data_IF_047729433393
#
_entry.id   IF_047729433393
#
_cell.length_a   1.000
_cell.length_b   1.000
_cell.length_c   1.000
_cell.angle_alpha   90.00
_cell.angle_beta   90.00
_cell.angle_gamma   90.00
#
_symmetry.space_group_name_H-M   'P 1'
#
loop_
_entity.id
_entity.type
_entity.pdbx_description
1 polymer ?
#
# COMPACT_ATOMS: atom_id res chain seq x y z
N UNK A 1 31.85 56.48 -32.49
CA UNK A 1 32.74 58.04 -32.11
C UNK A 1 33.96 56.95 -31.33
N UNK A 2 34.91 56.58 -31.74
CA UNK A 2 36.22 55.69 -30.75
C UNK A 2 36.75 56.79 -30.45
N UNK A 3 37.31 56.33 -28.96
CA UNK A 3 38.10 56.91 -28.12
C UNK A 3 38.70 55.44 -27.17
N UNK A 4 39.67 55.04 -27.49
CA UNK A 4 41.19 55.32 -27.10
C UNK A 4 41.69 55.52 -25.46
N UNK A 5 42.25 54.56 -25.48
CA UNK A 5 43.38 54.18 -24.62
C UNK A 5 44.29 52.92 -24.84
N UNK A 6 44.91 53.48 -24.89
CA UNK A 6 46.19 52.17 -25.33
C UNK A 6 47.46 52.95 -24.94
N UNK A 7 47.85 52.70 -24.04
CA UNK A 7 49.20 52.94 -23.75
C UNK A 7 49.50 52.05 -22.43
N UNK A 8 50.65 51.67 -22.08
CA UNK A 8 51.36 51.06 -21.14
C UNK A 8 50.37 49.50 -20.89
N UNK A 9 51.00 48.46 -20.43
CA UNK A 9 52.03 47.50 -20.43
C UNK A 9 52.01 46.37 -21.80
N UNK A 10 53.06 47.10 -22.60
CA UNK A 10 53.89 45.99 -23.05
C UNK A 10 55.48 46.29 -22.84
N UNK A 11 55.82 45.95 -22.35
CA UNK A 11 56.86 45.62 -21.61
C UNK A 11 57.76 44.39 -20.37
N UNK A 12 57.17 43.22 -20.91
CA UNK A 12 58.19 42.03 -20.57
C UNK A 12 57.96 40.61 -21.27
N UNK A 13 58.00 41.13 -22.32
CA UNK A 13 58.53 40.02 -23.32
C UNK A 13 59.31 40.18 -24.35
N UNK A 14 60.55 39.57 -24.35
CA UNK A 14 61.80 39.58 -25.30
C UNK A 14 63.05 40.18 -24.54
N UNK A 15 63.75 39.35 -23.69
CA UNK A 15 64.97 39.83 -23.66
C UNK A 15 65.94 39.50 -22.38
N UNK A 16 65.92 38.17 -22.44
CA UNK A 16 66.54 37.00 -21.61
C UNK A 16 67.09 35.79 -21.84
N UNK A 17 68.08 35.94 -23.28
CA UNK A 17 68.96 34.87 -23.69
C UNK A 17 70.36 35.25 -23.08
N UNK A 18 70.08 34.51 -22.28
CA UNK A 18 71.48 33.92 -21.32
C UNK A 18 71.56 32.62 -21.34
N UNK A 19 72.69 32.20 -22.46
CA UNK A 19 73.05 31.03 -22.91
C UNK A 19 74.36 30.44 -21.28
N UNK A 20 73.79 29.71 -20.82
CA UNK A 20 74.39 28.56 -20.18
C UNK A 20 74.15 26.92 -20.50
N UNK A 21 75.32 27.03 -21.73
CA UNK A 21 75.79 25.51 -22.01
C UNK A 21 75.63 24.86 -21.14
N UNK A 22 75.38 23.56 -20.73
CA UNK A 22 75.47 22.18 -20.50
C UNK A 22 74.88 21.67 -19.42
N UNK A 23 73.67 21.46 -19.80
CA UNK A 23 72.82 19.92 -19.85
C UNK A 23 71.84 19.60 -20.47
N UNK A 24 71.32 18.40 -21.09
CA UNK A 24 70.24 18.25 -21.97
C UNK A 24 69.30 18.09 -20.87
N UNK A 25 68.73 18.22 -21.00
CA UNK A 25 66.66 18.37 -20.74
C UNK A 25 66.37 18.51 -22.11
N UNK A 26 65.89 17.16 -22.30
CA UNK A 26 64.60 16.78 -22.85
C UNK A 26 63.12 17.87 -22.28
N UNK A 27 62.71 18.88 -22.69
CA UNK A 27 61.48 19.17 -22.15
C UNK A 27 60.50 17.38 -22.24
N UNK A 28 60.42 17.14 -21.03
CA UNK A 28 59.24 15.77 -20.95
C UNK A 28 57.96 16.52 -20.38
N UNK A 29 57.13 16.30 -21.82
CA UNK A 29 55.82 16.67 -21.47
C UNK A 29 55.46 15.98 -20.58
N UNK A 30 54.90 16.46 -18.98
CA UNK A 30 54.40 15.37 -17.99
C UNK A 30 52.47 15.65 -18.43
N UNK A 31 52.02 14.73 -18.70
CA UNK A 31 50.53 13.98 -18.86
C UNK A 31 50.17 13.94 -17.34
N UNK A 32 48.94 14.34 -17.02
CA UNK A 32 48.15 14.12 -15.88
C UNK A 32 47.75 12.34 -15.78
N UNK A 33 48.03 11.94 -14.50
CA UNK A 33 47.77 10.47 -14.12
C UNK A 33 46.36 10.39 -13.51
N UNK A 34 45.66 11.45 -13.56
CA UNK A 34 44.12 11.44 -13.38
C UNK A 34 43.46 10.08 -14.55
N UNK A 35 42.99 9.24 -13.45
CA UNK A 35 42.35 8.33 -14.23
C UNK A 35 41.05 8.19 -13.99
N UNK A 36 40.03 9.13 -12.91
CA UNK A 36 38.99 9.28 -12.34
C UNK A 36 37.79 9.63 -13.62
N UNK A 37 36.59 9.01 -13.43
CA UNK A 37 35.26 9.73 -13.64
C UNK A 37 34.65 10.80 -12.70
N UNK A 38 34.34 12.09 -13.53
CA UNK A 38 34.15 13.18 -12.81
C UNK A 38 32.87 13.28 -12.83
N UNK A 39 31.64 12.81 -13.78
CA UNK A 39 30.15 13.02 -13.81
C UNK A 39 29.74 11.75 -15.06
N UNK A 40 28.87 11.44 -14.72
CA UNK A 40 28.50 10.29 -14.84
C UNK A 40 26.38 10.45 -15.34
N UNK A 41 26.00 10.20 -16.41
CA UNK A 41 24.73 10.43 -16.77
C UNK A 41 24.23 9.50 -17.82
N UNK A 42 23.27 8.97 -17.85
CA UNK A 42 22.35 8.35 -18.78
C UNK A 42 21.02 9.58 -19.62
N UNK A 43 21.09 9.05 -20.86
CA UNK A 43 19.61 9.41 -21.13
C UNK A 43 18.02 9.64 -20.24
N UNK A 44 17.34 10.27 -20.12
CA UNK A 44 16.09 9.95 -19.89
C UNK A 44 15.57 9.06 -19.68
N UNK A 45 14.82 8.08 -18.49
CA UNK A 45 14.32 7.21 -18.74
C UNK A 45 12.70 7.99 -17.64
N UNK A 46 12.16 7.08 -19.34
CA UNK A 46 10.67 7.90 -18.95
C UNK A 46 10.39 9.30 -18.97
N UNK A 47 11.16 10.20 -19.82
CA UNK A 47 11.39 11.90 -19.59
C UNK A 47 11.93 12.19 -18.43
N UNK A 48 12.29 11.02 -17.11
CA UNK A 48 13.62 11.66 -16.03
C UNK A 48 14.38 10.94 -16.10
N UNK A 49 15.35 12.27 -15.39
CA UNK A 49 16.81 11.63 -15.12
C UNK A 49 16.76 11.39 -14.07
N UNK A 50 18.06 10.36 -13.57
CA UNK A 50 18.33 9.45 -12.66
C UNK A 50 19.76 10.03 -12.38
N UNK A 51 19.86 10.68 -11.25
CA UNK A 51 21.12 10.72 -10.42
C UNK A 51 21.79 9.64 -10.39
N UNK A 52 23.61 9.44 -10.17
CA UNK A 52 24.14 8.92 -10.48
C UNK A 52 25.40 8.70 -9.50
N UNK A 53 25.39 8.10 -7.95
CA UNK A 53 26.94 8.05 -7.37
C UNK A 53 28.22 7.98 -8.20
N UNK A 54 29.05 8.21 -8.32
CA UNK A 54 30.72 7.63 -8.57
C UNK A 54 31.24 7.24 -6.98
N UNK A 55 31.16 6.21 -6.23
CA UNK A 55 32.34 5.96 -5.73
C UNK A 55 33.40 5.73 -6.04
N UNK A 56 34.25 6.85 -5.75
CA UNK A 56 35.73 6.95 -6.31
C UNK A 56 36.47 5.98 -5.09
N UNK A 57 36.57 5.66 -4.38
CA UNK A 57 37.23 4.50 -3.84
C UNK A 57 37.17 2.67 -4.29
N UNK A 58 35.95 2.40 -4.22
CA UNK A 58 35.66 1.08 -4.79
C UNK A 58 35.30 0.46 -6.61
N UNK A 59 35.75 2.32 -7.32
CA UNK A 59 35.25 1.99 -8.67
C UNK A 59 34.35 1.76 -9.15
N UNK A 60 32.97 2.16 -8.15
CA UNK A 60 31.51 2.12 -8.83
C UNK A 60 30.54 3.28 -8.95
N UNK A 61 29.74 2.98 -10.09
CA UNK A 61 29.06 3.70 -10.65
C UNK A 61 27.10 3.10 -10.41
N UNK A 62 26.40 3.72 -9.82
CA UNK A 62 24.92 3.55 -9.21
C UNK A 62 23.92 4.54 -9.09
N UNK A 63 22.78 4.62 -9.55
CA UNK A 63 22.12 4.98 -9.24
C UNK A 63 21.28 4.71 -7.49
N UNK A 64 20.80 6.04 -6.61
CA UNK A 64 20.78 5.64 -5.54
C UNK A 64 19.66 5.29 -5.37
N UNK A 65 18.72 6.38 -5.89
CA UNK A 65 17.02 5.74 -6.48
C UNK A 65 17.06 4.87 -8.08
N UNK A 66 16.56 3.42 -7.58
CA UNK A 66 15.95 2.73 -8.86
C UNK A 66 15.34 2.93 -9.62
N UNK A 67 15.48 2.90 -10.47
CA UNK A 67 14.35 3.10 -11.70
C UNK A 67 13.14 2.08 -11.99
N UNK A 68 12.11 2.15 -12.63
CA UNK A 68 11.09 1.65 -12.54
C UNK A 68 11.22 0.53 -12.97
N UNK A 69 10.10 -0.67 -12.65
CA UNK A 69 10.66 -1.94 -12.94
C UNK A 69 10.46 -2.36 -14.78
N UNK A 70 9.53 -1.69 -15.43
CA UNK A 70 8.97 -1.83 -16.68
C UNK A 70 10.41 -0.90 -17.14
N UNK A 71 11.75 -0.41 -16.94
CA UNK A 71 12.80 0.36 -17.61
C UNK A 71 13.60 -0.60 -18.10
N UNK A 72 13.66 -1.71 -17.80
CA UNK A 72 14.55 -2.78 -19.12
C UNK A 72 14.45 -2.75 -20.49
N UNK A 73 13.08 -2.09 -21.12
CA UNK A 73 12.76 -2.07 -22.13
C UNK A 73 13.49 -0.91 -22.73
N UNK A 74 13.82 0.45 -22.09
CA UNK A 74 14.28 1.46 -22.13
C UNK A 74 16.09 1.36 -21.87
N UNK A 75 16.95 0.67 -20.75
CA UNK A 75 17.80 0.83 -20.53
C UNK A 75 18.48 -0.39 -21.28
N UNK A 76 17.81 -1.13 -21.96
CA UNK A 76 18.85 -2.19 -22.90
C UNK A 76 18.86 -1.54 -23.88
N UNK A 77 18.71 0.20 -24.35
CA UNK A 77 19.70 0.77 -25.74
C UNK A 77 19.23 2.42 -24.94
N UNK A 78 20.17 2.37 -23.94
CA UNK A 78 20.51 3.53 -23.38
C UNK A 78 21.78 4.22 -23.69
N UNK A 79 21.62 5.87 -24.03
CA UNK A 79 22.69 6.52 -24.41
C UNK A 79 23.41 7.18 -23.10
N UNK A 80 25.16 7.15 -22.62
CA UNK A 80 25.68 8.11 -22.25
C UNK A 80 25.79 8.88 -22.34
N UNK A 81 24.64 10.18 -22.04
CA UNK A 81 24.78 11.63 -22.29
C UNK A 81 26.08 12.58 -21.85
N UNK A 82 26.67 11.61 -20.59
CA UNK A 82 27.49 12.62 -19.93
C UNK A 82 28.52 12.14 -19.40
N UNK A 83 30.10 11.89 -19.74
CA UNK A 83 31.15 11.10 -18.97
C UNK A 83 32.00 12.03 -19.13
N UNK A 84 32.31 12.68 -18.10
CA UNK A 84 33.80 13.26 -17.81
C UNK A 84 34.76 12.88 -17.17
N UNK A 85 35.99 12.47 -18.43
CA UNK A 85 36.73 12.12 -18.28
C UNK A 85 38.06 13.08 -18.61
N UNK A 86 39.56 13.18 -17.86
CA UNK A 86 40.96 13.52 -18.77
C UNK A 86 41.23 12.73 -19.95
N UNK A 87 41.20 11.73 -19.72
CA UNK A 87 41.86 10.87 -20.75
C UNK A 87 40.51 9.84 -21.27
N UNK A 88 40.77 8.55 -21.85
CA UNK A 88 40.01 8.09 -22.66
C UNK A 88 39.37 6.70 -21.52
N UNK A 89 37.85 6.56 -22.43
CA UNK A 89 37.28 4.88 -21.45
C UNK A 89 37.36 4.09 -22.42
N UNK A 90 37.39 2.90 -21.87
CA UNK A 90 37.31 1.48 -22.50
C UNK A 90 36.07 0.71 -21.84
N UNK A 91 35.50 0.23 -23.12
CA UNK A 91 34.70 -1.51 -22.43
C UNK A 91 35.33 -2.56 -23.36
N UNK A 92 35.78 -3.80 -22.42
CA UNK A 92 36.50 -4.01 -23.15
C UNK A 92 37.92 -4.04 -23.69
N UNK A 93 38.18 -4.03 -25.00
CA UNK A 93 39.09 -3.77 -25.57
C UNK A 93 39.20 -2.34 -26.80
N UNK A 94 37.75 -1.77 -25.88
CA UNK A 94 37.06 -1.06 -27.52
C UNK A 94 36.96 0.47 -27.10
N UNK A 95 37.34 1.98 -27.24
CA UNK A 95 37.00 3.05 -26.81
C UNK A 95 35.53 3.19 -26.65
N UNK A 96 34.83 3.55 -25.80
CA UNK A 96 33.50 3.88 -25.72
C UNK A 96 32.85 4.79 -26.62
N UNK A 97 32.33 4.86 -27.40
CA UNK A 97 31.53 5.82 -28.30
C UNK A 97 30.02 6.35 -27.40
N UNK A 98 30.37 7.41 -27.19
CA UNK A 98 29.00 8.15 -26.31
C UNK A 98 27.76 8.51 -26.99
N UNK A 99 28.29 8.03 -28.56
CA UNK A 99 26.77 8.31 -29.28
C UNK A 99 25.88 7.06 -30.16
N UNK A 100 26.50 5.71 -29.17
CA UNK A 100 26.06 4.30 -29.17
C UNK A 100 25.63 3.82 -28.26
N UNK A 101 24.19 3.57 -28.36
CA UNK A 101 23.56 3.06 -27.09
C UNK A 101 24.02 1.48 -26.64
N UNK A 102 23.71 1.67 -25.29
CA UNK A 102 24.41 0.39 -24.55
C UNK A 102 23.48 -0.54 -24.01
N UNK A 103 23.46 -1.68 -23.95
CA UNK A 103 22.69 -2.31 -22.96
C UNK A 103 22.82 -2.09 -21.88
N UNK A 104 22.18 -1.64 -20.63
CA UNK A 104 21.96 -2.18 -19.35
C UNK A 104 21.12 -2.49 -18.66
N UNK A 105 20.49 -3.42 -19.09
CA UNK A 105 19.02 -3.75 -18.81
C UNK A 105 19.90 -5.35 -17.54
N UNK A 106 20.80 -5.65 -17.67
CA UNK A 106 21.60 -7.24 -17.14
C UNK A 106 22.53 -6.42 -15.74
N UNK A 107 22.81 -5.16 -15.85
CA UNK A 107 24.02 -4.43 -14.86
C UNK A 107 24.08 -4.94 -13.28
N UNK A 108 22.00 -5.22 -13.00
CA UNK A 108 22.62 -5.67 -11.58
C UNK A 108 22.98 -6.69 -11.34
N UNK A 109 23.29 -8.34 -12.50
CA UNK A 109 23.90 -9.26 -12.73
C UNK A 109 25.01 -9.30 -13.25
N UNK A 110 25.36 -8.40 -14.39
CA UNK A 110 26.74 -8.38 -14.71
C UNK A 110 26.59 -7.07 -15.19
N UNK A 111 28.10 -5.97 -14.29
CA UNK A 111 27.96 -4.56 -14.56
C UNK A 111 28.79 -4.42 -15.32
N UNK A 112 28.31 -3.08 -15.56
CA UNK A 112 29.17 -2.45 -16.91
C UNK A 112 30.90 -2.27 -16.83
N UNK A 113 31.02 -2.96 -17.50
CA UNK A 113 32.55 -2.73 -16.86
C UNK A 113 33.59 -1.11 -17.64
N UNK A 114 34.15 -0.28 -17.25
CA UNK A 114 34.92 0.83 -17.81
C UNK A 114 36.30 0.48 -17.46
N UNK A 115 36.59 0.91 -17.98
CA UNK A 115 38.35 1.06 -17.78
C UNK A 115 39.15 2.81 -18.60
N UNK A 116 39.33 3.41 -17.59
CA UNK A 116 39.90 4.91 -17.75
C UNK A 116 41.16 4.57 -17.77
N UNK A 117 41.88 4.93 -19.08
CA UNK A 117 43.01 4.91 -19.43
C UNK A 117 43.54 6.71 -19.07
N UNK A 118 44.32 7.40 -18.36
CA UNK A 118 44.71 8.59 -18.09
C UNK A 118 45.74 8.90 -19.41
N UNK A 119 46.00 10.72 -19.46
CA UNK A 119 46.72 10.98 -20.44
C UNK A 119 48.11 10.38 -20.13
N UNK A 120 48.49 10.07 -19.07
CA UNK A 120 49.72 9.60 -19.30
C UNK A 120 50.09 8.09 -20.10
N UNK A 121 49.10 7.04 -20.87
CA UNK A 121 48.91 5.67 -20.87
C UNK A 121 49.24 5.23 -19.68
N UNK A 122 49.90 5.34 -18.96
CA UNK A 122 50.38 4.84 -17.23
C UNK A 122 49.09 4.30 -16.48
N UNK A 123 48.82 5.19 -15.84
CA UNK A 123 47.79 5.43 -14.87
C UNK A 123 46.05 5.11 -15.43
N UNK A 124 46.16 3.27 -15.06
CA UNK A 124 44.32 3.23 -15.09
C UNK A 124 43.41 2.59 -14.28
N UNK A 125 42.56 2.97 -14.32
CA UNK A 125 41.32 2.58 -13.35
C UNK A 125 40.17 2.27 -13.95
N UNK A 126 39.45 1.02 -13.27
CA UNK A 126 38.41 -0.14 -13.48
C UNK A 126 37.41 0.29 -12.69
N UNK A 127 36.49 0.94 -13.35
CA UNK A 127 35.15 1.40 -12.73
C UNK A 127 33.70 -0.13 -13.25
N UNK A 128 32.75 -0.10 -12.22
CA UNK A 128 31.50 -1.08 -12.81
C UNK A 128 30.23 0.59 -12.45
N UNK A 129 29.67 -0.41 -13.50
CA UNK A 129 28.77 0.47 -13.73
C UNK A 129 27.20 -0.25 -13.57
N UNK A 130 26.52 -0.16 -12.68
CA UNK A 130 25.03 -0.72 -12.22
C UNK A 130 23.98 0.05 -11.98
N UNK A 131 22.66 -0.09 -13.11
CA UNK A 131 22.07 0.86 -13.35
C UNK A 131 20.72 -0.35 -12.25
N UNK A 132 20.61 0.27 -11.48
CA UNK A 132 19.89 -0.44 -10.50
C UNK A 132 18.02 -0.37 -10.88
N UNK A 133 17.50 -1.68 -10.86
CA UNK A 133 15.98 -0.97 -11.10
C UNK A 133 15.08 -1.59 -9.85
N UNK A 134 13.85 -1.49 -9.67
CA UNK A 134 12.68 -2.23 -8.96
C UNK A 134 12.93 -3.56 -9.12
N UNK A 135 12.88 -4.56 -8.32
CA UNK A 135 12.82 -5.83 -8.70
C UNK A 135 11.13 -6.82 -8.81
N UNK A 136 10.42 -5.45 -8.68
CA UNK A 136 8.94 -6.07 -8.56
C UNK A 136 7.96 -4.66 -9.07
N UNK A 137 6.61 -4.62 -9.46
CA UNK A 137 5.66 -3.82 -9.71
C UNK A 137 5.19 -3.33 -8.57
N UNK A 138 5.63 -1.69 -8.52
CA UNK A 138 5.29 -1.44 -7.36
C UNK A 138 3.82 -0.87 -6.71
N UNK A 139 2.61 -0.90 -7.91
CA UNK A 139 1.62 -1.16 -7.82
C UNK A 139 0.97 -2.64 -7.78
N UNK A 140 1.20 -3.61 -7.93
CA UNK A 140 0.95 -5.48 -7.77
C UNK A 140 0.58 -5.74 -6.41
N UNK A 141 -0.89 -5.53 -6.03
CA UNK A 141 -0.92 -6.58 -4.82
C UNK A 141 -0.56 -7.98 -4.93
N UNK A 142 1.01 -8.68 -4.58
CA UNK A 142 1.09 -9.87 -4.03
C UNK A 142 0.77 -10.57 -2.94
N UNK A 143 -0.10 -11.91 -3.12
CA UNK A 143 -0.58 -12.55 -2.40
C UNK A 143 0.44 -13.25 -1.75
N UNK A 144 0.26 -13.66 -0.19
CA UNK A 144 1.06 -15.54 0.13
C UNK A 144 0.21 -15.86 1.23
N UNK A 145 0.63 -17.22 0.97
CA UNK A 145 -0.10 -18.33 1.63
C UNK A 145 1.14 -18.09 2.90
N UNK A 146 -0.07 -17.98 3.93
CA UNK A 146 0.35 -18.15 5.26
C UNK A 146 0.47 -19.20 6.06
N UNK A 147 -0.68 -19.85 6.00
CA UNK A 147 -1.11 -21.03 6.42
C UNK A 147 -2.35 -21.76 5.74
N UNK A 148 -1.87 -23.25 5.93
CA UNK A 148 -2.93 -24.47 5.02
C UNK A 148 -3.84 -24.41 5.48
N UNK A 149 -3.94 -24.77 6.66
CA UNK A 149 -4.72 -24.83 7.81
C UNK A 149 -4.46 -23.70 9.21
N UNK A 150 -5.31 -23.24 9.79
CA UNK A 150 -5.42 -22.63 10.99
C UNK A 150 -6.20 -23.04 12.04
N UNK A 151 -7.09 -24.27 11.85
CA UNK A 151 -7.69 -24.79 12.75
C UNK A 151 -7.45 -26.62 12.76
N UNK A 152 -7.73 -27.41 13.68
CA UNK A 152 -7.67 -28.96 13.56
C UNK A 152 -8.83 -29.59 13.15
N UNK A 153 -9.36 -30.38 12.07
CA UNK A 153 -10.48 -30.98 12.54
C UNK A 153 -11.92 -30.17 12.04
N UNK A 154 -12.42 -30.95 11.47
CA UNK A 154 -13.74 -29.81 11.03
C UNK A 154 -14.02 -29.16 10.03
N UNK A 155 -15.14 -28.09 10.03
CA UNK A 155 -14.72 -27.12 9.42
C UNK A 155 -15.62 -26.00 10.69
N UNK A 156 -14.95 -24.58 10.53
CA UNK A 156 -15.52 -23.78 11.00
C UNK A 156 -16.92 -22.78 10.86
N UNK A 157 -17.19 -22.76 9.92
CA UNK A 157 -18.83 -22.30 9.09
C UNK A 157 -18.59 -20.60 9.19
N UNK A 158 -19.38 -20.46 9.78
CA UNK A 158 -19.57 -18.37 9.79
C UNK A 158 -17.95 -18.30 10.85
N UNK A 159 -17.46 -17.24 10.09
CA UNK A 159 -16.33 -16.89 11.02
C UNK A 159 -16.34 -15.42 11.32
N UNK A 160 -15.48 -14.78 12.13
CA UNK A 160 -15.34 -13.31 12.10
C UNK A 160 -13.78 -13.15 12.59
N UNK A 161 -12.83 -12.22 11.67
CA UNK A 161 -11.96 -12.44 12.28
C UNK A 161 -11.72 -10.85 12.66
N UNK A 162 -10.51 -10.71 13.62
CA UNK A 162 -10.59 -9.03 13.99
C UNK A 162 -9.51 -8.71 14.65
N UNK A 163 -8.66 -7.60 14.79
CA UNK A 163 -6.88 -7.27 15.01
C UNK A 163 -7.03 -6.49 16.40
N UNK A 164 -6.11 -7.11 16.99
CA UNK A 164 -6.32 -6.47 18.66
C UNK A 164 -4.81 -6.82 19.00
N UNK A 165 -4.27 -5.14 19.47
CA UNK A 165 -3.00 -5.22 19.42
C UNK A 165 -2.21 -5.82 18.01
N UNK A 166 -1.20 -6.79 18.33
CA UNK A 166 -0.13 -7.29 17.31
C UNK A 166 -0.67 -9.15 17.20
N UNK A 167 -2.37 -8.76 17.27
CA UNK A 167 -2.36 -10.46 17.10
C UNK A 167 -3.81 -10.08 16.03
N UNK A 168 -4.34 -11.47 15.28
CA UNK A 168 -5.73 -11.70 14.33
C UNK A 168 -5.85 -12.22 15.68
N UNK A 169 -7.24 -12.30 15.80
CA UNK A 169 -7.76 -12.99 16.62
C UNK A 169 -9.12 -13.63 15.49
N UNK A 170 -9.71 -14.85 15.85
CA UNK A 170 -10.97 -15.51 14.86
C UNK A 170 -12.03 -16.25 15.83
N UNK A 171 -12.99 -15.52 16.08
CA UNK A 171 -13.97 -15.77 16.75
C UNK A 171 -15.11 -16.64 15.63
N UNK A 172 -15.55 -17.84 16.22
CA UNK A 172 -16.71 -18.65 15.34
C UNK A 172 -17.95 -18.41 16.12
N UNK A 173 -19.12 -19.44 16.03
CA UNK A 173 -20.68 -19.75 16.82
C UNK A 173 -19.81 -20.09 18.23
N UNK A 174 -18.51 -21.43 18.04
CA UNK A 174 -18.35 -21.73 19.85
C UNK A 174 -18.09 -20.56 19.88
N UNK A 175 -18.75 -20.44 21.45
CA UNK A 175 -17.97 -18.83 21.71
C UNK A 175 -16.90 -19.58 23.08
N UNK A 176 -16.81 -20.55 23.57
CA UNK A 176 -15.63 -21.17 24.72
C UNK A 176 -14.26 -20.86 23.52
N UNK A 177 -13.96 -21.01 22.58
CA UNK A 177 -12.44 -21.07 22.16
C UNK A 177 -12.60 -19.81 20.88
N UNK A 178 -10.98 -19.21 20.61
CA UNK A 178 -10.95 -18.88 19.38
C UNK A 178 -9.55 -18.94 19.04
N UNK A 179 -9.20 -18.75 17.62
CA UNK A 179 -7.86 -19.19 17.39
C UNK A 179 -7.25 -17.65 17.03
N UNK A 180 -5.78 -17.87 17.28
CA UNK A 180 -4.99 -16.64 17.23
C UNK A 180 -3.61 -16.76 16.76
N UNK A 181 -3.15 -15.51 16.04
CA UNK A 181 -1.49 -15.23 15.21
C UNK A 181 -1.24 -14.04 15.92
N UNK A 182 0.57 -13.94 15.45
CA UNK A 182 0.61 -12.63 15.73
C UNK A 182 0.92 -11.95 13.87
N UNK A 183 0.47 -10.59 13.96
CA UNK A 183 0.50 -10.36 12.47
C UNK A 183 2.02 -10.38 12.28
N UNK A 184 2.88 -10.50 12.82
CA UNK A 184 4.27 -10.80 12.30
C UNK A 184 4.85 -12.34 11.27
N UNK A 185 3.89 -13.35 12.39
CA UNK A 185 3.79 -14.53 11.89
C UNK A 185 2.94 -15.20 10.83
N UNK A 186 1.57 -15.18 11.57
CA UNK A 186 0.41 -15.99 10.45
C UNK A 186 0.45 -17.15 9.87
N UNK A 187 1.62 -18.38 10.37
CA UNK A 187 1.82 -19.17 9.67
C UNK A 187 1.29 -20.33 10.71
N UNK A 188 1.57 -19.97 12.19
CA UNK A 188 1.66 -20.56 13.48
C UNK A 188 0.43 -19.73 13.86
N UNK A 189 -0.93 -20.83 14.14
CA UNK A 189 -2.07 -20.81 14.86
C UNK A 189 -2.38 -21.02 15.99
N UNK A 190 -2.86 -20.32 17.47
CA UNK A 190 -2.56 -21.40 18.60
C UNK A 190 -4.23 -21.32 18.81
N UNK A 191 -4.60 -22.31 19.12
CA UNK A 191 -6.05 -22.39 19.73
C UNK A 191 -6.40 -21.62 21.53
N UNK A 192 -7.37 -21.11 21.77
CA UNK A 192 -7.12 -19.91 23.05
C UNK A 192 -8.62 -20.65 23.41
N UNK A 193 -8.93 -20.54 24.81
CA UNK A 193 -9.65 -20.30 25.37
C UNK A 193 -10.55 -19.72 25.94
N UNK A 194 -11.97 -19.49 25.84
CA UNK A 194 -12.24 -17.75 25.48
C UNK A 194 -13.44 -18.46 27.11
N UNK A 195 -13.51 -16.88 27.80
CA UNK A 195 -14.46 -16.52 29.39
C UNK A 195 -15.20 -16.33 28.76
N UNK A 196 -16.57 -16.33 29.30
CA UNK A 196 -17.36 -15.22 29.97
C UNK A 196 -18.31 -14.32 28.68
N UNK A 197 -18.11 -15.42 27.09
CA UNK A 197 -18.39 -15.33 25.73
C UNK A 197 -20.03 -15.50 25.47
N UNK A 198 -20.82 -14.43 25.38
CA UNK A 198 -22.47 -15.15 25.68
C UNK A 198 -22.40 -15.91 24.35
N UNK A 199 -23.40 -17.27 24.26
CA UNK A 199 -23.64 -18.25 22.91
C UNK A 199 -24.06 -17.28 22.21
N UNK A 200 -25.12 -16.70 22.37
CA UNK A 200 -25.93 -15.70 21.30
C UNK A 200 -25.44 -14.25 21.14
N UNK A 201 -24.08 -14.55 20.61
CA UNK A 201 -23.37 -13.11 20.00
C UNK A 201 -23.63 -13.28 18.73
N UNK A 202 -23.57 -11.80 18.30
CA UNK A 202 -24.07 -11.70 16.38
C UNK A 202 -22.74 -11.43 16.32
N UNK A 203 -22.15 -12.87 15.57
CA UNK A 203 -20.38 -12.62 15.25
C UNK A 203 -20.45 -11.63 14.57
N UNK A 204 -21.04 -11.19 13.15
CA UNK A 204 -20.91 -9.87 12.30
C UNK A 204 -20.15 -9.13 12.91
N UNK A 205 -20.85 -8.67 14.18
CA UNK A 205 -20.82 -7.12 14.87
C UNK A 205 -19.47 -7.15 16.42
N UNK A 206 -18.55 -8.08 15.76
CA UNK A 206 -17.12 -8.01 16.21
C UNK A 206 -16.79 -7.23 15.95
N UNK A 207 -16.15 -6.39 16.59
CA UNK A 207 -15.22 -4.86 16.23
C UNK A 207 -14.37 -4.49 16.81
N UNK A 208 -13.07 -3.66 16.73
CA UNK A 208 -12.05 -3.22 17.42
C UNK A 208 -12.24 -1.50 17.88
N UNK A 209 -12.39 -0.99 19.48
CA UNK A 209 -12.34 0.09 19.65
C UNK A 209 -11.58 0.47 20.67
N UNK A 210 -10.40 1.34 20.46
CA UNK A 210 -9.68 1.51 21.90
C UNK A 210 -8.99 0.80 22.12
N UNK A 211 -8.63 -0.28 21.93
CA UNK A 211 -7.35 -1.12 22.34
C UNK A 211 -8.66 -2.19 22.67
N UNK A 212 -9.70 -2.36 22.55
CA UNK A 212 -10.21 -3.77 23.14
C UNK A 212 -11.27 -4.07 22.05
N UNK A 213 -11.82 -5.00 21.83
CA UNK A 213 -13.11 -5.81 21.51
C UNK A 213 -14.27 -5.62 21.84
N UNK A 214 -15.34 -5.11 21.11
CA UNK A 214 -16.56 -5.22 21.81
C UNK A 214 -17.20 -5.99 20.36
N UNK A 215 -18.46 -6.58 20.79
CA UNK A 215 -19.74 -7.59 20.60
C UNK A 215 -21.02 -7.23 21.27
N UNK A 216 -21.81 -7.24 20.44
CA UNK A 216 -23.33 -7.91 20.47
C UNK A 216 -23.72 -8.69 20.69
N UNK A 217 -25.15 -8.71 21.62
CA UNK A 217 -25.84 -9.95 21.38
C UNK A 217 -26.93 -9.53 20.63
N UNK A 218 -27.59 -11.09 20.65
CA UNK A 218 -28.96 -11.07 20.12
C UNK A 218 -30.45 -10.11 21.29
N UNK A 219 -30.04 -10.23 22.47
CA UNK A 219 -30.67 -9.69 24.04
C UNK A 219 -29.83 -8.24 24.03
N UNK A 220 -29.91 -7.28 22.61
CA UNK A 220 -29.32 -6.11 23.23
C UNK A 220 -28.27 -5.59 24.13
N UNK A 221 -26.96 -6.38 24.37
CA UNK A 221 -26.22 -6.38 25.20
C UNK A 221 -24.68 -6.40 24.91
N UNK A 222 -24.44 -5.37 25.08
CA UNK A 222 -22.44 -5.33 24.91
C UNK A 222 -21.58 -6.02 26.06
N UNK A 223 -21.02 -6.96 25.05
CA UNK A 223 -19.83 -7.28 25.86
C UNK A 223 -18.50 -6.56 24.98
N UNK A 224 -17.16 -6.37 26.34
CA UNK A 224 -15.78 -6.01 25.56
C UNK A 224 -14.60 -6.90 25.89
N UNK A 225 -13.80 -6.76 25.38
CA UNK A 225 -12.55 -7.87 25.85
C UNK A 225 -11.05 -6.89 26.00
N UNK A 226 -10.39 -7.07 26.95
CA UNK A 226 -9.53 -6.25 26.66
C UNK A 226 -8.11 -7.08 26.25
N UNK A 227 -8.20 -8.14 26.17
CA UNK A 227 -7.41 -9.17 25.64
C UNK A 227 -7.73 -10.59 25.24
N UNK A 228 -8.78 -10.17 24.19
CA UNK A 228 -9.92 -11.57 23.31
C UNK A 228 -10.36 -13.13 23.66
N UNK A 229 -9.48 -13.02 25.25
CA UNK A 229 -9.98 -14.33 26.10
C UNK A 229 -10.92 -14.34 27.11
N UNK A 230 -11.16 -13.03 27.87
CA UNK A 230 -11.87 -12.65 28.34
C UNK A 230 -12.24 -11.45 28.45
N UNK A 231 -14.01 -11.72 28.41
CA UNK A 231 -15.09 -11.23 28.15
C UNK A 231 -16.07 -10.31 29.22
N UNK A 232 -16.64 -9.23 29.08
CA UNK A 232 -17.42 -8.76 30.31
C UNK A 232 -18.52 -8.05 29.55
N UNK A 233 -19.50 -7.93 29.83
CA UNK A 233 -20.67 -7.12 29.67
C UNK A 233 -19.91 -5.83 30.29
N UNK A 234 -20.78 -4.83 29.27
CA UNK A 234 -20.42 -3.53 29.37
C UNK A 234 -22.08 -2.78 29.86
N UNK A 235 -22.23 -2.91 30.94
CA UNK A 235 -23.37 -2.69 31.46
C UNK A 235 -24.09 -0.88 31.48
N UNK A 236 -22.91 0.02 30.79
CA UNK A 236 -23.59 1.26 30.30
C UNK A 236 -23.95 1.46 29.06
N UNK A 237 -23.82 0.39 28.23
CA UNK A 237 -24.45 0.35 26.48
C UNK A 237 -25.20 -0.71 26.22
N UNK A 238 -24.71 -1.85 27.24
CA UNK A 238 -26.18 -2.83 27.53
C UNK A 238 -27.48 -1.81 27.83
N UNK A 239 -28.19 -3.18 27.33
CA UNK A 239 -29.62 -2.94 27.43
C UNK A 239 -30.59 -1.38 27.02
N UNK A 240 -29.70 -0.61 26.10
CA UNK A 240 -30.14 -0.05 25.05
C UNK A 240 -30.54 0.32 24.07
N UNK A 241 -31.39 -1.19 23.92
CA UNK A 241 -31.85 -1.31 22.33
C UNK A 241 -31.28 -1.59 20.97
N UNK A 242 -29.98 -1.75 21.41
CA UNK A 242 -29.18 -1.88 20.09
C UNK A 242 -29.01 -3.08 19.33
N UNK A 243 -29.43 -2.81 17.96
CA UNK A 243 -29.74 -4.06 17.04
C UNK A 243 -28.57 -3.99 16.33
N UNK A 244 -27.62 -3.49 15.82
CA UNK A 244 -26.55 -3.54 14.96
C UNK A 244 -25.09 -2.65 15.37
N UNK A 245 -24.37 -3.00 15.35
CA UNK A 245 -22.99 -1.94 14.92
C UNK A 245 -22.89 -1.77 13.50
N UNK A 246 -21.98 -0.61 13.19
CA UNK A 246 -22.39 0.08 12.30
C UNK A 246 -20.79 0.37 11.50
N UNK A 247 -20.14 1.13 12.32
CA UNK A 247 -18.65 1.34 12.41
C UNK A 247 -17.91 1.74 13.73
N UNK A 248 -16.92 1.70 14.07
CA UNK A 248 -16.18 2.07 14.46
C UNK A 248 -14.87 3.37 14.44
N UNK A 249 -15.49 4.41 14.76
CA UNK A 249 -14.64 5.74 14.55
C UNK A 249 -13.65 5.68 16.09
N UNK A 250 -12.76 6.68 15.68
CA UNK A 250 -11.32 6.45 16.61
C UNK A 250 -11.87 7.15 17.90
N UNK A 251 -13.38 7.83 18.05
CA UNK A 251 -13.20 8.25 19.39
C UNK A 251 -15.04 7.64 20.06
N UNK A 252 -15.88 6.78 18.84
CA UNK A 252 -16.92 6.35 19.39
C UNK A 252 -16.84 5.21 18.42
N UNK A 253 -18.44 4.36 18.64
CA UNK A 253 -18.86 3.28 18.15
C UNK A 253 -20.00 3.93 17.56
N UNK A 254 -20.43 3.32 16.73
CA UNK A 254 -21.96 3.89 15.90
C UNK A 254 -22.58 2.55 15.70
N UNK A 255 -23.99 2.36 16.14
CA UNK A 255 -25.00 1.71 15.85
C UNK A 255 -26.27 1.97 15.06
N UNK A 256 -27.17 0.81 15.21
CA UNK A 256 -28.55 1.63 15.01
C UNK A 256 -29.87 0.92 16.09
N UNK A 257 -30.41 1.73 16.71
CA UNK A 257 -31.01 0.77 17.93
C UNK A 257 -32.74 1.56 17.59
N UNK A 258 -33.21 0.25 18.56
CA UNK A 258 -34.65 0.38 18.31
C UNK A 258 -35.56 1.35 19.02
N UNK A 259 -36.20 2.66 19.06
CA UNK A 259 -36.86 2.87 20.20
C UNK A 259 -37.95 2.21 20.49
N UNK A 260 -39.09 2.93 21.68
CA UNK A 260 -40.49 2.45 22.25
C UNK A 260 -41.05 2.05 21.00
N UNK A 261 -41.11 3.13 20.09
CA UNK A 261 -42.34 3.20 19.16
C UNK A 261 -41.95 1.58 17.73
N UNK A 262 -40.97 1.52 18.03
CA UNK A 262 -40.23 0.62 16.58
C UNK A 262 -39.86 1.22 15.81
N UNK A 263 -39.27 2.26 15.78
CA UNK A 263 -38.74 3.17 14.86
C UNK A 263 -37.21 2.95 14.90
N UNK A 264 -35.89 2.71 13.97
CA UNK A 264 -34.93 2.48 13.99
C UNK A 264 -34.10 3.88 14.00
N UNK A 265 -33.31 3.85 14.74
CA UNK A 265 -32.46 5.32 14.89
C UNK A 265 -31.00 5.38 15.09
N UNK A 266 -30.09 5.51 14.15
CA UNK A 266 -28.73 5.76 14.26
C UNK A 266 -28.41 6.15 15.74
N UNK A 267 -27.12 5.19 16.37
CA UNK A 267 -26.80 5.60 17.90
C UNK A 267 -25.25 6.31 17.40
N UNK A 268 -24.54 6.78 18.80
CA UNK A 268 -22.81 6.64 18.82
C UNK A 268 -23.22 7.03 20.05
N UNK A 269 -21.80 6.30 20.99
CA UNK A 269 -21.23 5.90 21.71
C UNK A 269 -20.84 7.68 22.74
N UNK A 270 -21.21 7.78 23.89
CA UNK A 270 -20.60 8.90 24.14
C UNK A 270 -19.15 8.78 24.34
N UNK A 271 -18.83 9.69 24.65
CA UNK A 271 -17.02 9.80 24.37
C UNK A 271 -16.35 9.13 25.66
N UNK A 272 -17.06 9.08 26.76
CA UNK A 272 -17.10 8.04 28.22
C UNK A 272 -16.99 6.70 28.02
N UNK A 273 -17.86 6.59 27.15
CA UNK A 273 -18.71 5.18 27.27
C UNK A 273 -19.30 4.59 28.15
N UNK A 274 -20.22 5.91 28.66
CA UNK A 274 -21.67 5.68 29.53
C UNK A 274 -22.85 6.10 28.78
N UNK A 275 -23.09 5.48 28.14
CA UNK A 275 -24.22 4.85 27.24
C UNK A 275 -24.53 5.56 25.47
N UNK A 276 -25.32 5.92 25.04
CA UNK A 276 -25.40 5.89 23.37
C UNK A 276 -26.16 7.46 23.24
N UNK A 277 -25.58 7.86 22.36
CA UNK A 277 -26.32 9.37 21.70
C UNK A 277 -27.81 8.88 20.52
N UNK A 278 -28.29 9.93 20.63
CA UNK A 278 -29.21 9.23 19.66
C UNK A 278 -28.99 10.44 18.30
N UNK A 279 -29.05 9.47 17.22
CA UNK A 279 -28.85 9.94 15.78
C UNK A 279 -30.16 10.63 14.88
N UNK A 280 -30.15 10.42 13.68
CA UNK A 280 -31.52 10.52 12.76
C UNK A 280 -31.89 9.42 12.99
N UNK A 281 -33.18 9.13 11.95
CA UNK A 281 -34.18 7.92 11.55
C UNK A 281 -33.01 7.48 10.60
N UNK A 282 -33.29 5.76 10.68
CA UNK A 282 -32.61 4.93 9.82
C UNK A 282 -33.74 5.06 8.10
N UNK A 283 -33.22 5.00 7.56
CA UNK A 283 -34.05 4.97 6.18
C UNK A 283 -34.37 3.04 5.72
N UNK A 284 -35.19 3.18 5.48
CA UNK A 284 -36.06 1.72 4.81
C UNK A 284 -34.79 0.78 4.03
N UNK A 285 -34.08 1.57 3.13
CA UNK A 285 -32.99 1.52 2.08
C UNK A 285 -31.69 1.30 2.64
N UNK A 286 -31.43 1.18 4.24
CA UNK A 286 -30.49 1.15 4.72
C UNK A 286 -29.73 0.26 5.33
N UNK A 287 -28.64 -0.66 5.14
CA UNK A 287 -28.12 -1.94 5.10
C UNK A 287 -27.80 -2.43 7.09
N UNK A 288 -28.58 -3.71 7.04
CA UNK A 288 -28.70 -3.82 8.34
C UNK A 288 -28.22 -5.15 8.62
N UNK A 289 -27.52 -6.06 7.95
CA UNK A 289 -27.01 -7.33 7.92
C UNK A 289 -25.79 -7.34 7.00
N UNK A 290 -24.51 -7.96 7.90
CA UNK A 290 -22.96 -8.58 7.12
C UNK A 290 -22.32 -6.94 6.96
N UNK A 291 -22.36 -6.35 7.53
CA UNK A 291 -22.11 -4.72 7.47
C UNK A 291 -20.50 -4.78 7.60
N UNK A 292 -19.91 -3.97 6.33
CA UNK A 292 -18.25 -4.10 6.48
C UNK A 292 -18.17 -2.77 6.24
N UNK A 293 -17.11 -1.52 7.45
CA UNK A 293 -17.08 -0.35 7.63
C UNK A 293 -15.74 -0.14 7.20
N UNK A 294 -15.23 1.03 6.21
CA UNK A 294 -14.04 1.34 6.45
C UNK A 294 -14.17 2.97 7.34
N UNK A 295 -13.06 3.44 7.75
CA UNK A 295 -12.86 4.48 8.40
C UNK A 295 -11.47 5.28 8.32
N UNK A 296 -11.81 6.04 7.99
CA UNK A 296 -10.35 6.91 7.52
C UNK A 296 -10.17 8.45 7.52
N UNK A 297 -9.38 8.60 7.54
CA UNK A 297 -8.97 10.32 7.71
C UNK A 297 -8.79 10.62 6.46
N UNK A 298 -9.37 11.88 5.98
CA UNK A 298 -9.71 12.57 4.88
C UNK A 298 -8.18 13.56 4.94
N UNK A 299 -7.64 13.89 3.72
CA UNK A 299 -6.92 15.34 3.14
C UNK A 299 -6.99 16.49 4.56
N UNK A 300 -8.67 16.41 4.60
CA UNK A 300 -8.38 17.92 6.06
C UNK A 300 -8.42 17.58 7.10
N UNK A 301 -7.98 16.16 7.24
CA UNK A 301 -7.75 15.94 9.04
C UNK A 301 -9.16 16.07 9.30
N UNK A 302 -10.30 15.55 8.81
CA UNK A 302 -12.04 15.08 9.20
C UNK A 302 -11.72 13.01 9.04
N UNK A 303 -12.34 12.80 10.06
CA UNK A 303 -12.82 10.97 9.70
C UNK A 303 -14.00 11.23 9.40
N UNK A 304 -13.85 10.04 8.47
CA UNK A 304 -15.10 9.83 7.50
C UNK A 304 -14.99 8.65 7.48
N UNK A 305 -16.30 7.75 7.76
CA UNK A 305 -16.90 6.35 7.70
C UNK A 305 -17.53 5.76 6.40
N UNK A 306 -16.98 5.19 5.68
CA UNK A 306 -17.86 4.47 4.61
C UNK A 306 -18.29 2.95 5.21
N UNK A 307 -19.43 2.70 4.79
CA UNK A 307 -20.12 1.77 5.24
C UNK A 307 -20.87 0.54 4.08
N UNK A 308 -20.83 -0.68 3.94
CA UNK A 308 -21.52 -1.52 2.74
C UNK A 308 -21.92 -2.60 3.61
N UNK A 309 -23.31 -3.64 3.10
CA UNK A 309 -23.50 -4.61 3.83
C UNK A 309 -24.33 -5.12 3.04
N UNK A 310 -25.28 -6.41 3.39
CA UNK A 310 -26.73 -6.68 2.73
C UNK A 310 -27.85 -5.72 2.84
N UNK A 311 -28.27 -5.74 1.71
CA UNK A 311 -29.86 -5.17 1.72
C UNK A 311 -30.78 -5.71 2.06
N UNK A 312 -31.65 -5.25 3.20
CA UNK A 312 -32.41 -5.69 3.97
C UNK A 312 -33.81 -6.26 2.67
N UNK A 313 -34.43 -7.17 2.77
CA UNK A 313 -35.32 -7.94 1.99
C UNK A 313 -34.89 -7.86 0.29
N UNK A 314 -34.03 -8.57 0.17
CA UNK A 314 -33.84 -8.62 -1.22
C UNK A 314 -34.01 -8.98 -1.76
N UNK A 315 -35.52 -9.85 -2.01
CA UNK A 315 -36.52 -10.68 -2.22
C UNK A 315 -37.53 -9.53 -3.09
N UNK A 316 -37.21 -8.08 -1.65
CA UNK A 316 -38.64 -7.35 -2.17
C UNK A 316 -38.03 -6.52 -2.84
N UNK A 317 -36.88 -5.94 -2.51
CA UNK A 317 -36.43 -4.69 -2.99
C UNK A 317 -35.63 -5.05 -4.25
N UNK A 318 -35.09 -5.99 -4.51
CA UNK A 318 -33.85 -6.59 -5.70
C UNK A 318 -33.05 -5.62 -6.26
N UNK A 319 -31.90 -5.37 -5.31
CA UNK A 319 -30.94 -4.16 -5.46
C UNK A 319 -30.22 -4.44 -6.37
N UNK A 320 -29.73 -3.63 -7.62
CA UNK A 320 -29.15 -3.83 -9.08
C UNK A 320 -27.86 -3.26 -8.72
N UNK A 321 -27.33 -2.75 -7.63
CA UNK A 321 -26.34 -2.00 -7.41
C UNK A 321 -26.04 -2.40 -5.73
N UNK A 322 -24.72 -2.29 -5.39
CA UNK A 322 -23.98 -1.99 -4.16
C UNK A 322 -23.73 -0.81 -3.56
N UNK A 323 -24.89 -0.16 -3.25
CA UNK A 323 -24.90 1.05 -2.27
C UNK A 323 -23.95 1.51 -1.28
N UNK A 324 -22.68 1.94 -1.31
CA UNK A 324 -22.04 2.47 -0.18
C UNK A 324 -22.82 3.55 0.75
N UNK A 325 -22.47 3.82 2.09
CA UNK A 325 -23.01 4.56 2.66
C UNK A 325 -22.02 5.64 3.54
N UNK A 326 -22.21 6.93 3.88
CA UNK A 326 -20.77 7.13 4.14
C UNK A 326 -21.34 8.19 5.72
N UNK A 327 -20.70 8.40 6.18
CA UNK A 327 -20.50 9.63 7.46
C UNK A 327 -19.60 10.33 7.66
N UNK A 328 -19.90 11.12 8.73
CA UNK A 328 -18.52 12.03 9.34
C UNK A 328 -18.57 12.39 10.82
N UNK A 329 -19.90 11.57 11.00
CA UNK A 329 -20.42 11.60 12.67
C UNK A 329 -20.69 10.54 13.28
N UNK A 330 -21.45 9.82 12.25
CA UNK A 330 -22.32 8.55 13.08
C UNK A 330 -23.40 8.90 13.29
N UNK A 331 -23.98 9.63 13.67
CA UNK A 331 -25.28 9.80 13.49
C UNK A 331 -26.13 10.36 12.81
N UNK A 332 -25.48 10.58 11.52
CA UNK A 332 -26.67 10.67 10.24
C UNK A 332 -25.51 9.95 9.15
N UNK A 333 -26.42 8.97 8.00
CA UNK A 333 -25.69 8.37 7.06
C UNK A 333 -26.32 8.83 5.89
N UNK A 334 -25.36 8.79 4.92
CA UNK A 334 -26.16 9.36 3.98
C UNK A 334 -25.84 8.56 2.29
N UNK A 335 -26.75 7.66 1.64
CA UNK A 335 -26.60 7.21 0.42
C UNK A 335 -25.00 7.44 -0.49
N UNK A 336 -24.23 6.99 -1.04
CA UNK A 336 -23.24 7.54 -1.55
C UNK A 336 -23.50 6.52 -3.19
N UNK A 337 -24.56 7.34 -3.78
CA UNK A 337 -24.98 7.17 -5.10
C UNK A 337 -24.46 7.74 -6.71
N UNK A 338 -24.06 7.55 -7.46
CA UNK A 338 -23.77 8.07 -8.76
C UNK A 338 -25.28 8.48 -9.30
N UNK A 339 -25.41 9.59 -10.11
CA UNK A 339 -26.75 9.17 -10.97
C UNK A 339 -26.91 8.42 -11.81
N UNK A 340 -28.20 8.23 -11.86
CA UNK A 340 -28.87 6.63 -12.54
C UNK A 340 -28.91 6.76 -14.01
N UNK A 341 -27.80 6.08 -15.47
CA UNK A 341 -27.74 6.31 -16.28
C UNK A 341 -28.97 6.52 -17.00
N UNK A 342 -29.15 6.99 -17.84
CA UNK A 342 -30.78 7.29 -19.09
C UNK A 342 -30.71 5.89 -19.65
N UNK A 343 -32.18 5.47 -19.37
CA UNK A 343 -32.35 4.10 -20.58
C UNK A 343 -31.47 4.06 -22.17
N UNK A 344 -30.64 3.30 -21.90
CA UNK A 344 -29.63 3.33 -23.39
C UNK A 344 -27.97 3.77 -23.14
N UNK A 345 -27.81 4.32 -22.28
CA UNK A 345 -26.49 4.14 -21.57
C UNK A 345 -25.92 3.37 -20.86
N UNK A 346 -24.14 3.05 -21.84
CA UNK A 346 -23.53 1.85 -21.80
C UNK A 346 -22.49 2.59 -20.55
N UNK A 347 -22.60 3.54 -20.14
CA UNK A 347 -21.58 3.25 -19.35
C UNK A 347 -22.35 3.37 -17.32
N UNK A 348 -22.18 2.40 -17.11
CA UNK A 348 -22.34 2.12 -15.31
C UNK A 348 -20.93 3.21 -14.45
N UNK A 349 -21.63 3.73 -13.90
CA UNK A 349 -20.63 4.43 -12.52
C UNK A 349 -21.01 3.83 -11.37
N UNK A 350 -21.90 2.61 -10.72
CA UNK A 350 -22.12 2.16 -9.95
C UNK A 350 -21.54 0.78 -9.88
N UNK A 351 -21.01 0.47 -8.25
CA UNK A 351 -20.46 -0.54 -7.73
C UNK A 351 -21.77 -1.99 -8.45
N UNK A 352 -21.34 -2.93 -8.95
CA UNK A 352 -22.44 -4.00 -9.28
C UNK A 352 -22.92 -4.53 -8.06
N UNK A 353 -23.72 -5.05 -7.70
CA UNK A 353 -24.67 -5.47 -6.58
C UNK A 353 -24.02 -7.10 -6.19
N UNK A 354 -23.25 -6.94 -4.84
CA UNK A 354 -22.50 -8.21 -4.53
C UNK A 354 -23.29 -8.45 -3.18
N UNK A 355 -23.27 -9.76 -2.83
CA UNK A 355 -23.77 -10.59 -1.83
C UNK A 355 -22.54 -10.49 -0.43
N UNK A 356 -22.64 -10.51 0.94
CA UNK A 356 -21.60 -10.18 1.92
C UNK A 356 -20.31 -9.35 1.48
N UNK A 357 -20.78 -8.02 0.95
CA UNK A 357 -19.96 -7.23 0.47
C UNK A 357 -18.70 -6.70 1.53
N UNK A 358 -17.50 -6.59 1.22
CA UNK A 358 -16.39 -6.16 1.93
C UNK A 358 -16.02 -5.22 1.30
N UNK A 359 -15.36 -3.98 2.12
CA UNK A 359 -14.84 -2.75 1.99
C UNK A 359 -13.80 -2.27 2.87
N UNK A 360 -13.24 -1.77 1.92
CA UNK A 360 -11.53 -1.37 2.52
C UNK A 360 -11.09 -0.12 2.03
N UNK A 361 -10.42 0.58 2.87
CA UNK A 361 -9.96 1.77 2.28
C UNK A 361 -8.48 1.82 2.33
N UNK A 362 -8.08 1.58 1.45
CA UNK A 362 -6.72 1.26 0.83
C UNK A 362 -5.34 1.76 -0.42
N UNK A 363 -4.49 2.67 0.24
CA UNK A 363 -3.86 2.90 -0.62
C UNK A 363 -4.52 3.90 -1.34
N UNK A 364 -4.98 5.24 -0.74
CA UNK A 364 -5.88 6.03 -0.85
C UNK A 364 -6.79 6.22 -1.47
N UNK A 365 -7.45 4.80 -1.39
CA UNK A 365 -8.85 4.64 -2.35
C UNK A 365 -9.62 3.58 -1.75
N UNK A 366 -10.99 3.57 -1.91
CA UNK A 366 -11.81 2.25 -1.71
C UNK A 366 -11.96 1.22 -2.56
N UNK A 367 -12.12 0.60 -2.10
CA UNK A 367 -11.92 -1.17 -2.49
C UNK A 367 -13.01 -1.95 -1.85
N UNK A 368 -13.93 -2.68 -2.80
CA UNK A 368 -15.15 -3.35 -2.63
C UNK A 368 -15.16 -4.16 -3.54
N UNK A 369 -15.45 -5.84 -2.45
CA UNK A 369 -15.71 -7.11 -3.27
C UNK A 369 -16.63 -8.02 -2.07
N UNK A 370 -17.46 -8.41 -3.17
CA UNK A 370 -17.86 -9.93 -2.53
C UNK A 370 -17.96 -11.19 -2.19
N UNK A 371 -18.36 -12.20 -2.16
CA UNK A 371 -17.97 -13.40 -1.59
C UNK A 371 -17.40 -14.43 -2.12
N UNK A 372 -17.49 -14.14 -3.68
CA UNK A 372 -17.32 -14.72 -4.83
C UNK A 372 -15.80 -14.59 -5.51
N UNK A 373 -14.94 -13.30 -4.75
CA UNK A 373 -14.40 -12.90 -5.04
C UNK A 373 -13.88 -13.09 -6.42
N UNK A 374 -14.39 -12.41 -7.45
CA UNK A 374 -14.33 -12.45 -8.75
C UNK A 374 -13.34 -11.10 -9.07
N UNK A 375 -13.67 -9.88 -8.74
CA UNK A 375 -12.87 -8.86 -8.78
C UNK A 375 -12.84 -8.26 -7.60
N UNK A 376 -11.82 -7.13 -7.19
CA UNK A 376 -11.97 -6.04 -6.85
C UNK A 376 -12.32 -4.62 -7.86
N UNK A 377 -13.48 -4.01 -6.73
CA UNK A 377 -14.06 -3.04 -7.47
C UNK A 377 -13.50 -1.38 -6.59
N UNK A 378 -13.00 -0.61 -7.24
CA UNK A 378 -11.98 0.60 -6.97
C UNK A 378 -12.71 1.86 -6.97
N UNK A 379 -13.01 2.70 -6.25
CA UNK A 379 -13.08 3.92 -6.07
C UNK A 379 -12.17 4.94 -5.51
N UNK A 380 -11.69 6.25 -6.10
CA UNK A 380 -11.33 7.31 -5.47
C UNK A 380 -11.89 7.88 -3.98
N UNK A 381 -13.33 8.33 -4.26
CA UNK A 381 -14.28 8.93 -3.55
C UNK A 381 -15.52 7.99 -2.84
N UNK A 382 -15.61 6.99 -3.32
CA UNK A 382 -16.35 6.11 -2.91
C UNK A 382 -17.92 6.15 -3.42
N UNK A 383 -18.21 7.16 -4.72
CA UNK A 383 -18.93 6.57 -5.49
C UNK A 383 -18.88 6.40 -6.52
N UNK A 384 -18.09 6.44 -7.44
CA UNK A 384 -17.86 5.90 -8.69
C UNK A 384 -16.89 5.23 -8.90
N UNK A 385 -17.26 3.96 -9.26
CA UNK A 385 -16.69 2.51 -9.18
C UNK A 385 -15.96 1.84 -10.86
N UNK A 386 -14.94 1.20 -10.94
CA UNK A 386 -14.21 0.81 -11.91
C UNK A 386 -13.95 -0.84 -11.39
N UNK A 387 -14.42 -1.86 -12.09
CA UNK A 387 -13.71 -3.14 -12.02
C UNK A 387 -11.98 -2.99 -12.47
N UNK A 388 -11.15 -3.76 -11.39
CA UNK A 388 -9.90 -3.83 -11.76
C UNK A 388 -9.67 -5.09 -12.19
N UNK A 389 -8.81 -4.77 -13.24
CA UNK A 389 -8.80 -6.23 -14.31
C UNK A 389 -6.70 -6.33 -13.98
N UNK A 390 -6.05 -5.82 -13.53
CA UNK A 390 -4.50 -5.97 -13.46
C UNK A 390 -4.24 -5.89 -12.14
N UNK A 391 -3.26 -5.65 -11.70
CA UNK A 391 -2.15 -5.58 -10.41
C UNK A 391 -2.49 -5.73 -9.48
N UNK A 392 -4.10 -5.79 -8.93
CA UNK A 392 -4.34 -5.89 -7.87
C UNK A 392 -5.65 -6.75 -8.35
N UNK A 393 -5.54 -7.82 -7.87
CA UNK A 393 -6.61 -9.47 -8.20
C UNK A 393 -6.18 -10.28 -7.09
N UNK A 394 -7.37 -10.87 -7.21
CA UNK A 394 -7.29 -12.17 -6.05
C UNK A 394 -6.59 -13.53 -7.13
N UNK A 395 -6.17 -14.37 -5.95
CA UNK A 395 -5.07 -15.91 -6.49
C UNK A 395 -6.94 -16.48 -7.27
N UNK A 396 -6.90 -17.12 -8.12
CA UNK A 396 -7.92 -17.62 -8.97
C UNK A 396 -8.61 -18.36 -8.22
N UNK A 397 -8.38 -18.90 -7.47
CA UNK A 397 -9.19 -20.20 -6.33
C UNK A 397 -9.83 -19.75 -4.87
N UNK A 398 -9.46 -18.54 -5.02
CA UNK A 398 -10.28 -18.26 -4.21
C UNK A 398 -12.09 -18.02 -3.75
N UNK A 399 -12.58 -17.95 -5.67
CA UNK A 399 -13.93 -18.19 -6.02
C UNK A 399 -14.37 -19.25 -5.35
N UNK A 400 -13.53 -20.09 -5.45
CA UNK A 400 -13.99 -21.18 -5.15
C UNK A 400 -13.75 -22.25 -3.57
N UNK A 401 -13.82 -20.80 -2.61
CA UNK A 401 -13.28 -21.11 -0.93
C UNK A 401 -14.61 -20.60 -0.91
N UNK A 402 -15.01 -20.59 0.63
CA UNK A 402 -16.17 -20.29 1.65
C UNK A 402 -16.15 -19.53 2.98
N UNK A 403 -16.73 -18.81 3.56
CA UNK A 403 -16.85 -18.39 5.00
C UNK A 403 -15.29 -17.77 5.23
N UNK A 404 -15.30 -16.82 4.34
CA UNK A 404 -14.27 -15.97 4.67
C UNK A 404 -14.00 -14.91 5.54
N UNK A 405 -13.42 -14.19 6.17
CA UNK A 405 -13.14 -13.19 6.99
C UNK A 405 -11.73 -12.38 6.63
N UNK A 406 -11.95 -11.19 7.08
CA UNK A 406 -10.86 -9.85 6.28
C UNK A 406 -10.56 -9.08 7.59
N UNK A 407 -9.73 -8.94 7.57
CA UNK A 407 -8.34 -7.68 8.15
C UNK A 407 -8.03 -6.90 7.64
N UNK A 408 -7.25 -5.85 8.24
CA UNK A 408 -6.41 -4.51 7.27
C UNK A 408 -5.04 -4.40 8.30
N UNK A 409 -3.46 -5.14 8.51
CA UNK A 409 -3.17 -4.51 9.90
C UNK A 409 -2.75 -3.09 9.07
N UNK A 410 -1.86 -2.87 10.41
CA UNK A 410 -1.11 -1.49 10.26
C UNK A 410 0.17 -0.69 8.98
N UNK A 411 0.69 -2.64 8.98
CA UNK A 411 1.68 -2.62 7.76
C UNK A 411 0.93 -2.95 6.30
N UNK A 412 -0.55 -2.35 6.22
CA UNK A 412 -0.98 -2.77 4.83
C UNK A 412 -1.29 -4.03 4.58
N UNK A 413 -1.10 -4.62 5.24
CA UNK A 413 -1.60 -6.13 4.71
C UNK A 413 -3.03 -6.27 4.58
N UNK A 414 -3.56 -6.88 3.91
CA UNK A 414 -4.98 -7.68 3.75
C UNK A 414 -4.82 -8.87 3.87
N UNK A 415 -5.23 -9.59 4.82
CA UNK A 415 -5.27 -10.45 5.42
C UNK A 415 -6.53 -11.52 5.13
N UNK A 416 -6.68 -12.07 4.79
CA UNK A 416 -7.93 -13.17 4.62
C UNK A 416 -8.32 -14.41 4.78
N UNK A 417 -9.02 -14.88 6.01
CA UNK A 417 -9.04 -16.19 6.16
C UNK A 417 -10.14 -17.08 6.02
N UNK A 418 -10.22 -18.39 5.97
CA UNK A 418 -11.14 -19.46 5.34
C UNK A 418 -11.63 -20.05 6.34
N UNK A 419 -12.97 -20.18 6.39
CA UNK A 419 -13.71 -20.71 7.74
C UNK A 419 -13.83 -22.25 7.18
N UNK A 420 -14.28 -22.45 5.77
CA UNK A 420 -14.36 -23.82 5.56
C UNK A 420 -12.80 -24.34 5.60
N UNK A 421 -11.88 -24.02 4.35
CA UNK A 421 -10.90 -24.41 3.99
C UNK A 421 -9.99 -24.50 5.43
N UNK A 422 -9.79 -23.90 6.17
CA UNK A 422 -8.67 -23.29 7.09
C UNK A 422 -7.92 -22.64 6.54
N UNK A 423 -7.57 -22.10 4.95
CA UNK A 423 -6.55 -21.71 4.40
C UNK A 423 -6.13 -20.18 5.49
N UNK A 424 -5.55 -19.81 5.35
CA UNK A 424 -4.88 -17.82 5.68
C UNK A 424 -3.77 -17.40 4.54
N UNK A 425 -4.32 -16.44 3.82
CA UNK A 425 -3.89 -15.34 3.05
C UNK A 425 -3.28 -13.83 3.56
N UNK A 426 -2.08 -13.73 3.12
CA UNK A 426 -1.70 -12.24 3.30
C UNK A 426 -1.53 -11.29 1.98
N UNK A 427 -1.98 -10.99 1.82
CA UNK A 427 -1.59 -9.38 0.47
C UNK A 427 -0.85 -8.31 1.20
N UNK A 428 0.00 -7.65 -0.01
CA UNK A 428 -0.19 -5.96 0.45
C UNK A 428 0.61 -5.56 -0.99
N UNK A 429 -0.24 -4.46 -1.58
CA UNK A 429 0.82 -3.67 -2.69
C UNK A 429 2.18 -3.20 -2.35
N UNK A 430 2.98 -3.35 -3.24
CA UNK A 430 4.39 -3.49 -3.02
C UNK A 430 4.82 -2.45 -2.82
N UNK A 431 4.35 -1.14 -3.18
CA UNK A 431 5.00 0.28 -2.69
C UNK A 431 4.57 0.41 -1.23
N UNK A 432 3.39 0.25 -0.93
CA UNK A 432 2.90 0.06 0.47
C UNK A 432 4.06 -0.64 1.84
N UNK A 433 4.73 -1.58 1.04
CA UNK A 433 6.07 -2.23 2.18
C UNK A 433 7.39 -1.39 1.91
N UNK A 434 7.56 -0.03 1.11
CA UNK A 434 8.58 0.57 0.77
C UNK A 434 8.93 1.66 2.07
N UNK A 435 9.81 1.51 3.21
CA UNK A 435 10.00 2.32 4.24
C UNK A 435 10.38 3.54 3.20
N UNK A 436 9.56 4.47 3.03
CA UNK A 436 9.99 6.08 2.71
C UNK A 436 10.71 6.66 3.61
N UNK A 437 12.14 6.21 3.62
CA UNK A 437 12.74 7.33 4.59
C UNK A 437 12.99 8.58 3.89
N UNK A 438 11.85 8.93 5.05
CA UNK A 438 12.37 10.71 4.96
C UNK A 438 13.73 11.02 5.25
#
# INVERSE_FOLDING_TARGET
>A
MRIKFLLAIVSLFFGSFIIISCLDSDSTMEYSSDDTIHAFELDTIYGKRYPFTIDQINGTIYNIDSVPFTADTIINKILITRLDVLGYVLTGDTVLNLSDSLDLSKTMEQPLKLRVIAPNNVNTKDYTVEVRIHKQDPDSLVWTKMASSFFTGGELGKQKSVILDESIFVYTSNTAEAYCTLLSNGHEWTKVTVDNLPANIKLSSILAFRDKLYVLTEDNKVYFSENGTSWNENSALSGNEVETFVASFPDAITGIKKDESGILTFCVTNSDLSGWGTGREVPETFLTENISSAVYKTKTGIWKAFTVGDVPNETTIKPIYTTPWFSMDGRGWASAEAPIPLAGDSITYDCPYMKHPSMIYYNDKFYIFGENFDYFYISPEGLTWSRIEKKVLFPPHFGNMSHYSMVVDKDNFIWILWGKEGEVWRGRINKLGAKIKE
#
